data_IF_925067200650
#
_entry.id   IF_925067200650
#
_cell.length_a   1.000
_cell.length_b   1.000
_cell.length_c   1.000
_cell.angle_alpha   90.00
_cell.angle_beta   90.00
_cell.angle_gamma   90.00
#
_symmetry.space_group_name_H-M   'P 1'
#
loop_
_entity.id
_entity.type
_entity.pdbx_description
1 polymer ?
#
# COMPACT_ATOMS: atom_id res chain seq x y z
N UNK A 1 -16.60 5.58 -1.07
CA UNK A 1 -17.13 5.63 -2.44
C UNK A 1 -16.50 6.67 -3.33
N UNK A 2 -17.40 7.91 -2.92
CA UNK A 2 -16.36 9.25 -4.03
C UNK A 2 -15.22 9.35 -3.70
N UNK A 3 -14.89 9.74 -2.62
CA UNK A 3 -13.39 10.27 -2.42
C UNK A 3 -12.52 8.86 -3.29
N UNK A 4 -12.72 7.80 -2.97
CA UNK A 4 -11.42 6.49 -4.13
C UNK A 4 -11.95 6.78 -5.71
N UNK A 5 -12.85 7.14 -6.20
CA UNK A 5 -13.10 7.14 -7.90
C UNK A 5 -12.24 8.68 -8.01
N UNK A 6 -12.75 9.70 -6.86
CA UNK A 6 -11.44 10.83 -7.49
C UNK A 6 -10.45 10.67 -7.98
N UNK A 7 -9.65 10.41 -6.57
CA UNK A 7 -8.58 10.08 -6.74
C UNK A 7 -7.75 8.85 -7.88
N UNK A 8 -8.81 8.07 -8.06
CA UNK A 8 -8.60 7.13 -9.33
C UNK A 8 -8.35 8.12 -10.70
N UNK A 9 -9.64 9.28 -10.84
CA UNK A 9 -9.64 9.92 -11.72
C UNK A 9 -8.64 11.19 -11.81
N UNK A 10 -8.32 11.86 -10.70
CA UNK A 10 -7.05 12.62 -10.77
C UNK A 10 -5.90 11.95 -11.17
N UNK A 11 -5.79 10.51 -10.17
CA UNK A 11 -4.40 10.14 -11.08
C UNK A 11 -4.19 9.68 -12.90
N UNK A 12 -5.45 8.88 -13.19
CA UNK A 12 -5.60 8.83 -14.55
C UNK A 12 -5.50 10.25 -15.54
N UNK A 13 -6.05 11.78 -14.48
CA UNK A 13 -6.00 12.95 -15.78
C UNK A 13 -4.40 13.10 -15.60
N UNK A 14 -3.66 12.85 -14.58
CA UNK A 14 -2.28 12.83 -14.05
C UNK A 14 -1.29 12.21 -15.18
N UNK A 15 -1.79 11.15 -15.67
CA UNK A 15 -1.34 9.95 -16.46
C UNK A 15 0.07 9.94 -15.40
N UNK A 16 -0.25 9.58 -14.03
CA UNK A 16 0.32 9.07 -12.67
C UNK A 16 0.97 7.83 -13.07
N UNK A 17 0.26 7.05 -13.93
CA UNK A 17 0.90 5.70 -14.65
C UNK A 17 0.99 5.67 -16.49
N UNK A 18 1.77 4.65 -16.66
CA UNK A 18 1.73 4.36 -17.89
C UNK A 18 0.47 3.69 -18.22
N UNK A 19 0.09 2.73 -17.54
CA UNK A 19 -1.20 1.68 -17.70
C UNK A 19 -2.25 2.12 -16.92
N UNK A 20 -3.76 1.77 -17.66
CA UNK A 20 -5.20 2.13 -16.74
C UNK A 20 -5.03 1.54 -15.51
N UNK A 21 -5.77 2.06 -14.25
CA UNK A 21 -6.51 1.95 -13.11
C UNK A 21 -7.10 0.84 -13.02
N UNK A 22 -7.00 -0.46 -12.23
CA UNK A 22 -7.68 -1.64 -12.32
C UNK A 22 -8.37 -1.88 -11.20
N UNK A 23 -8.36 -0.89 -10.32
CA UNK A 23 -8.49 -1.15 -9.06
C UNK A 23 -10.19 -0.99 -8.80
N UNK A 24 -10.86 -2.43 -8.40
CA UNK A 24 -12.33 -2.04 -7.81
C UNK A 24 -12.39 -1.34 -6.50
N UNK A 25 -13.82 -0.65 -7.25
CA UNK A 25 -14.40 0.04 -5.92
C UNK A 25 -15.56 -0.59 -5.60
N UNK A 26 -15.33 -1.32 -4.41
CA UNK A 26 -17.09 -1.90 -4.25
C UNK A 26 -17.51 -1.43 -2.79
N UNK A 27 -18.40 -1.88 -2.35
CA UNK A 27 -19.26 -1.72 -1.38
C UNK A 27 -18.56 -2.55 -0.33
N UNK A 28 -18.26 -2.54 1.01
CA UNK A 28 -17.94 -3.05 1.96
C UNK A 28 -18.96 -4.16 2.45
N UNK A 29 -18.52 -5.49 2.33
CA UNK A 29 -19.60 -6.56 2.92
C UNK A 29 -19.28 -7.11 4.19
N UNK A 30 -18.09 -7.91 4.25
CA UNK A 30 -17.17 -8.56 5.53
C UNK A 30 -16.08 -8.36 5.22
N UNK A 31 -15.47 -9.03 6.36
CA UNK A 31 -13.98 -8.61 6.37
C UNK A 31 -13.77 -10.13 8.05
N UNK A 32 -12.58 -10.86 6.77
CA UNK A 32 -12.33 -12.06 7.61
C UNK A 32 -10.62 -11.89 8.41
N UNK A 33 -10.56 -11.96 9.82
CA UNK A 33 -9.38 -11.41 10.15
C UNK A 33 -8.09 -12.69 9.82
N UNK A 34 -6.87 -12.16 9.13
CA UNK A 34 -5.94 -13.70 8.47
C UNK A 34 -5.42 -13.77 10.35
N UNK A 35 -4.89 -15.11 10.36
CA UNK A 35 -4.08 -15.59 11.42
C UNK A 35 -2.83 -14.69 11.76
N UNK A 36 -2.92 -14.91 13.26
CA UNK A 36 -2.25 -14.21 14.16
C UNK A 36 -0.87 -14.09 13.85
N UNK A 37 0.08 -14.65 12.97
CA UNK A 37 1.53 -14.69 12.52
C UNK A 37 1.58 -13.73 11.27
N UNK A 38 -0.03 -13.27 10.47
CA UNK A 38 0.35 -12.65 9.31
C UNK A 38 0.00 -11.10 10.27
N UNK A 39 0.00 -10.79 11.27
CA UNK A 39 -0.17 -9.68 12.00
C UNK A 39 1.09 -8.86 12.36
N UNK A 40 1.66 -7.56 12.03
CA UNK A 40 2.82 -7.00 12.32
C UNK A 40 4.03 -7.91 11.37
N UNK A 41 3.67 -8.62 10.49
CA UNK A 41 4.75 -9.93 9.81
C UNK A 41 6.07 -9.02 9.54
N UNK A 42 6.37 -8.00 8.70
CA UNK A 42 7.75 -7.12 8.58
C UNK A 42 7.93 -7.11 9.37
N UNK A 43 7.57 -6.55 11.20
CA UNK A 43 8.14 -6.09 12.32
C UNK A 43 8.82 -7.16 12.67
N UNK A 44 8.51 -8.46 12.83
CA UNK A 44 8.25 -9.66 13.52
C UNK A 44 9.50 -10.50 12.54
N UNK A 45 9.69 -10.46 11.77
CA UNK A 45 10.43 -11.41 10.66
C UNK A 45 11.57 -10.93 9.86
N UNK A 46 11.95 -9.50 10.30
CA UNK A 46 12.77 -8.77 9.46
C UNK A 46 13.54 -9.34 8.83
N UNK A 47 14.21 -10.53 9.03
CA UNK A 47 15.54 -10.92 8.11
C UNK A 47 14.81 -11.79 7.23
N UNK A 48 13.54 -12.71 7.46
CA UNK A 48 13.04 -12.82 5.98
C UNK A 48 14.07 -12.55 5.06
N UNK A 49 13.75 -13.26 3.81
CA UNK A 49 14.56 -13.00 2.34
C UNK A 49 13.57 -11.34 1.36
N UNK A 50 12.39 -12.34 1.50
CA UNK A 50 10.98 -11.69 1.17
C UNK A 50 11.09 -9.77 1.97
N UNK A 51 10.98 -10.17 3.23
CA UNK A 51 10.89 -9.22 3.84
C UNK A 51 12.45 -7.95 3.41
N UNK A 52 13.41 -8.77 3.37
CA UNK A 52 14.88 -7.81 2.88
C UNK A 52 15.07 -7.17 1.76
N UNK A 53 14.52 -8.17 0.51
CA UNK A 53 14.12 -7.59 -1.06
C UNK A 53 12.50 -7.06 -1.34
N UNK A 54 12.08 -7.46 -0.77
CA UNK A 54 10.66 -6.39 -1.37
C UNK A 54 10.10 -5.41 -0.23
N UNK A 55 9.92 -5.94 0.86
CA UNK A 55 9.49 -4.55 1.83
C UNK A 55 10.46 -3.79 2.11
N UNK A 56 11.29 -4.17 2.80
CA UNK A 56 12.43 -3.00 3.20
C UNK A 56 12.70 -1.94 2.62
N UNK A 57 12.95 -1.77 0.79
CA UNK A 57 12.87 -1.16 -0.02
C UNK A 57 11.97 0.03 0.16
N UNK A 58 10.75 -0.46 -0.31
CA UNK A 58 9.38 0.44 0.15
C UNK A 58 9.10 1.24 1.21
N UNK A 59 9.48 0.48 2.31
CA UNK A 59 9.60 1.26 3.60
C UNK A 59 10.66 2.41 3.58
N UNK A 60 11.96 2.08 2.96
CA UNK A 60 12.87 3.05 2.96
C UNK A 60 12.49 4.29 2.09
N UNK A 61 12.03 4.31 1.28
CA UNK A 61 11.56 4.60 0.17
C UNK A 61 10.66 5.71 0.67
N UNK A 62 9.58 5.30 1.60
CA UNK A 62 8.53 6.07 2.17
C UNK A 62 9.18 7.04 3.14
N UNK A 63 9.96 6.52 3.98
CA UNK A 63 10.63 7.40 5.10
C UNK A 63 11.60 8.23 4.37
N UNK A 64 12.04 7.82 3.10
CA UNK A 64 12.89 9.40 2.54
C UNK A 64 12.23 10.07 1.69
N UNK A 65 11.01 10.20 1.23
CA UNK A 65 10.04 10.59 0.39
C UNK A 65 9.44 11.35 1.71
N UNK A 66 8.67 10.86 2.30
CA UNK A 66 8.10 11.60 3.77
C UNK A 66 8.81 11.96 4.89
N UNK A 67 9.92 11.96 5.25
CA UNK A 67 10.40 12.39 6.28
C UNK A 67 9.81 13.51 7.53
N UNK A 68 9.37 14.49 6.86
CA UNK A 68 8.63 15.68 7.57
C UNK A 68 7.35 15.09 8.03
N UNK A 69 6.63 14.48 7.31
CA UNK A 69 5.50 13.78 7.66
C UNK A 69 5.20 12.53 8.63
N UNK A 70 6.24 12.47 8.62
CA UNK A 70 6.38 11.19 9.28
C UNK A 70 7.42 11.22 10.82
N UNK A 71 6.05 11.59 12.12
CA UNK A 71 6.61 11.63 13.22
C UNK A 71 7.35 10.72 14.01
#
# INVERSE_FOLDING_TARGET
>A
KETALQIIANLEKEKAYEKPIVTEVTEFKAFYPAEDYHINYFARNKNQPYCQFVVAPKVEKFRKVFREKVK
#
